data_IF_016074282082
#
_entry.id   IF_016074282082
#
_cell.length_a   1.000
_cell.length_b   1.000
_cell.length_c   1.000
_cell.angle_alpha   90.00
_cell.angle_beta   90.00
_cell.angle_gamma   90.00
#
_symmetry.space_group_name_H-M   'P 1'
#
loop_
_entity.id
_entity.type
_entity.pdbx_description
1 polymer ?
#
# COMPACT_ATOMS: atom_id res chain seq x y z
N UNK A 1 -7.73 -10.05 4.01
CA UNK A 1 -8.75 -9.52 4.38
C UNK A 1 -9.03 -8.14 3.55
N UNK A 2 -10.34 -8.16 3.70
CA UNK A 2 -10.42 -6.90 2.94
C UNK A 2 -11.39 -5.81 4.33
N UNK A 3 -10.48 -4.65 4.32
CA UNK A 3 -10.61 -4.04 5.93
C UNK A 3 -11.88 -2.49 5.15
N UNK A 4 -12.78 -2.31 5.47
CA UNK A 4 -13.34 -1.49 5.63
C UNK A 4 -12.59 0.32 6.28
N UNK A 5 -12.93 0.91 5.08
CA UNK A 5 -12.20 2.90 5.72
C UNK A 5 -12.44 3.20 7.27
N UNK A 6 -13.47 2.66 7.66
CA UNK A 6 -13.55 2.99 9.09
C UNK A 6 -12.42 2.18 9.89
N UNK A 7 -12.50 0.77 9.65
CA UNK A 7 -11.27 -0.16 10.38
C UNK A 7 -9.90 0.24 9.93
N UNK A 8 -9.59 0.62 8.51
CA UNK A 8 -8.57 0.76 8.11
C UNK A 8 -7.99 2.25 8.48
N UNK A 9 -8.30 3.57 9.30
CA UNK A 9 -7.93 4.66 9.84
C UNK A 9 -7.69 3.87 11.70
N UNK A 10 -8.49 2.73 11.77
CA UNK A 10 -8.54 2.38 13.55
C UNK A 10 -7.26 1.76 13.52
N UNK A 11 -6.83 1.11 12.47
CA UNK A 11 -5.81 0.15 12.35
C UNK A 11 -4.24 0.80 11.88
N UNK A 12 -4.24 1.80 11.02
CA UNK A 12 -3.53 2.57 10.94
C UNK A 12 -2.97 3.84 11.61
N UNK A 13 -4.16 4.56 12.44
CA UNK A 13 -3.75 5.31 13.15
C UNK A 13 -4.00 6.53 12.32
N UNK A 14 -4.36 6.52 11.12
CA UNK A 14 -4.34 7.93 10.15
C UNK A 14 -5.65 8.45 10.33
N UNK A 15 -5.32 9.89 10.23
CA UNK A 15 -6.60 10.86 10.15
C UNK A 15 -7.43 10.60 8.50
N UNK A 16 -8.64 10.94 8.49
CA UNK A 16 -8.97 11.43 7.54
C UNK A 16 -8.71 12.04 6.37
N UNK A 17 -8.19 12.81 6.76
CA UNK A 17 -7.43 14.18 5.31
C UNK A 17 -6.47 13.10 4.88
N UNK A 18 -5.36 12.56 5.86
CA UNK A 18 -3.93 12.11 5.36
C UNK A 18 -4.50 10.88 5.00
N UNK A 19 -5.38 10.49 4.71
CA UNK A 19 -6.03 8.96 4.08
C UNK A 19 -6.17 9.53 2.13
N UNK A 20 -7.42 10.50 2.62
CA UNK A 20 -7.26 11.06 1.16
C UNK A 20 -6.72 11.67 0.62
N UNK A 21 -5.88 12.39 1.27
CA UNK A 21 -4.54 12.88 0.37
C UNK A 21 -3.54 11.62 -0.17
N UNK A 22 -3.29 10.96 0.62
CA UNK A 22 -2.54 9.61 0.04
C UNK A 22 -3.49 8.93 -1.45
N UNK A 23 -4.94 8.91 -1.56
CA UNK A 23 -5.30 8.11 -2.37
C UNK A 23 -5.61 9.14 -3.57
N UNK A 24 -5.40 10.12 -3.38
CA UNK A 24 -5.16 11.14 -4.48
C UNK A 24 -4.01 11.61 -4.84
N UNK A 25 -2.79 11.36 -4.73
CA UNK A 25 -1.71 10.94 -4.79
C UNK A 25 -1.19 9.78 -5.64
N UNK A 26 -2.18 8.62 -5.49
CA UNK A 26 -2.17 7.37 -5.48
C UNK A 26 -1.28 6.27 -5.09
N UNK A 27 -1.19 6.87 -3.21
CA UNK A 27 0.26 5.87 -2.45
C UNK A 27 -1.06 5.04 -2.57
N UNK A 28 -1.95 5.02 -1.90
CA UNK A 28 -3.10 4.03 -1.41
C UNK A 28 -4.10 3.88 -2.95
N UNK A 29 -4.28 2.46 -3.14
CA UNK A 29 -5.30 2.42 -4.30
C UNK A 29 -6.20 1.69 -3.99
N UNK A 30 -7.21 2.11 -3.18
CA UNK A 30 -8.17 1.38 -2.43
C UNK A 30 -9.27 0.70 -3.70
N UNK A 31 -9.64 -0.75 -3.53
CA UNK A 31 -10.69 -1.14 -4.55
C UNK A 31 -12.20 -0.53 -3.95
N UNK A 32 -12.76 -0.04 -5.34
CA UNK A 32 -14.34 0.30 -4.98
C UNK A 32 -15.26 -0.78 -4.74
N UNK A 33 -16.08 -0.61 -3.61
CA UNK A 33 -17.27 -1.31 -2.87
C UNK A 33 -18.58 -0.80 -3.18
N UNK A 34 -19.95 -1.28 -3.03
CA UNK A 34 -21.45 -0.62 -3.40
C UNK A 34 -21.15 0.29 -1.73
N UNK A 35 -20.46 0.13 -0.81
CA UNK A 35 -20.39 0.52 0.65
C UNK A 35 -19.24 1.46 0.78
N UNK A 36 -18.96 2.10 -0.46
CA UNK A 36 -17.38 2.74 -0.36
C UNK A 36 -16.38 2.01 -0.44
N UNK A 37 -14.81 3.00 -0.52
CA UNK A 37 -13.64 2.08 -0.86
C UNK A 37 -13.23 0.74 0.37
N UNK A 38 -12.51 -0.12 -0.48
CA UNK A 38 -12.10 -1.02 1.06
C UNK A 38 -10.68 -1.09 0.65
N UNK A 39 -10.28 -1.46 1.36
CA UNK A 39 -8.46 -1.30 1.68
C UNK A 39 -8.09 -3.38 1.66
N UNK A 40 -6.86 -3.74 1.67
CA UNK A 40 -6.19 -4.84 1.69
C UNK A 40 -4.98 -5.01 3.29
N UNK A 41 -4.36 -5.82 3.51
CA UNK A 41 -3.88 -5.61 4.61
C UNK A 41 -2.27 -5.60 4.03
N UNK A 42 -2.22 -5.32 2.43
CA UNK A 42 -1.15 -4.66 1.93
C UNK A 42 -1.35 -3.60 1.57
N UNK A 43 -2.23 -2.77 1.78
CA UNK A 43 -2.50 -1.56 1.61
C UNK A 43 -2.67 -0.68 3.37
N UNK A 44 -3.02 -1.63 4.49
CA UNK A 44 -2.84 -1.22 5.64
C UNK A 44 -1.04 -1.35 5.75
N UNK A 45 -0.25 -2.55 5.38
CA UNK A 45 1.30 -2.28 5.47
C UNK A 45 1.71 -1.26 4.61
N UNK A 46 1.19 -1.18 3.66
CA UNK A 46 2.13 0.39 3.03
C UNK A 46 1.45 1.50 3.83
N UNK A 47 0.40 1.76 4.48
CA UNK A 47 0.21 3.01 5.18
C UNK A 47 0.64 2.66 6.23
N UNK A 48 1.40 2.04 7.11
CA UNK A 48 2.15 1.92 8.11
C UNK A 48 3.64 2.49 8.13
N UNK A 49 4.14 1.78 6.37
CA UNK A 49 5.32 2.88 6.03
C UNK A 49 5.16 3.93 5.53
N UNK A 50 4.51 4.76 5.11
CA UNK A 50 4.57 5.66 4.24
C UNK A 50 4.28 6.32 5.99
N UNK A 51 3.96 6.03 6.83
CA UNK A 51 3.97 6.57 8.42
C UNK A 51 5.05 6.63 8.80
N UNK A 52 6.24 5.64 8.68
CA UNK A 52 7.20 5.17 9.43
C UNK A 52 8.75 6.77 8.45
N UNK A 53 8.20 6.32 6.87
CA UNK A 53 9.20 7.01 6.34
C UNK A 53 8.63 8.77 6.23
N UNK A 54 7.74 9.38 6.77
CA UNK A 54 7.36 10.74 6.72
C UNK A 54 7.50 11.01 7.84
N UNK A 55 7.27 10.15 9.47
CA UNK A 55 7.36 10.62 10.67
C UNK A 55 8.80 10.50 11.04
N UNK A 56 8.87 9.25 11.38
CA UNK A 56 10.34 8.75 11.61
C UNK A 56 12.05 8.93 10.49
N UNK A 57 11.47 8.93 9.21
CA UNK A 57 12.90 9.07 8.85
C UNK A 57 12.49 10.88 7.83
N UNK A 58 11.49 11.69 8.03
CA UNK A 58 11.46 12.78 7.80
C UNK A 58 11.68 13.05 6.14
N UNK A 59 11.31 12.07 5.42
CA UNK A 59 11.03 11.61 4.15
C UNK A 59 10.14 12.88 3.74
N UNK A 60 9.83 13.69 2.27
CA UNK A 60 9.51 14.38 2.33
C UNK A 60 8.02 13.66 0.97
N UNK A 61 7.21 14.51 0.52
CA UNK A 61 6.01 13.43 -0.55
C UNK A 61 6.87 13.48 -1.52
N UNK A 62 7.52 13.90 -2.30
CA UNK A 62 8.31 13.72 -3.35
C UNK A 62 8.68 12.20 -3.38
N UNK A 63 9.56 11.99 -2.03
CA UNK A 63 10.50 11.19 -2.16
C UNK A 63 9.66 9.64 -1.42
N UNK A 64 8.61 10.05 -0.68
CA UNK A 64 7.20 9.15 -0.68
C UNK A 64 7.13 8.53 -2.01
N UNK A 65 6.99 9.20 -2.63
CA UNK A 65 6.87 8.55 -3.93
C UNK A 65 7.25 7.98 -4.68
N UNK A 66 8.96 7.95 -5.12
CA UNK A 66 9.93 6.85 -4.60
C UNK A 66 10.17 5.96 -4.27
N UNK A 67 10.18 5.79 -3.16
CA UNK A 67 10.43 5.03 -2.13
C UNK A 67 9.33 3.54 -2.36
N UNK A 68 8.04 4.40 -2.76
CA UNK A 68 7.01 3.41 -2.96
C UNK A 68 6.93 2.74 -4.74
N UNK A 69 7.33 3.77 -5.57
CA UNK A 69 7.92 2.89 -6.70
C UNK A 69 8.71 1.93 -6.88
N UNK A 70 9.90 2.24 -6.32
CA UNK A 70 11.11 1.40 -6.28
C UNK A 70 10.21 -0.27 -5.38
N UNK A 71 9.53 0.16 -4.04
CA UNK A 71 9.01 -1.24 -3.63
C UNK A 71 8.04 -1.62 -4.01
N UNK A 72 6.90 -1.46 -5.24
CA UNK A 72 6.35 -1.40 -6.05
C UNK A 72 6.99 -2.64 -7.31
N UNK A 73 8.18 -1.86 -7.65
CA UNK A 73 8.93 -2.79 -8.63
C UNK A 73 9.68 -3.98 -8.26
N UNK A 74 10.21 -3.58 -6.91
CA UNK A 74 10.96 -5.24 -6.21
C UNK A 74 9.59 -5.96 -5.84
N UNK A 75 8.93 -5.54 -5.48
CA UNK A 75 7.77 -6.50 -5.29
C UNK A 75 6.96 -7.38 -7.10
N UNK A 76 7.02 -6.36 -7.93
CA UNK A 76 6.86 -7.14 -9.11
C UNK A 76 7.91 -7.98 -9.28
N UNK A 77 9.13 -8.00 -9.25
CA UNK A 77 10.04 -8.86 -9.82
C UNK A 77 10.09 -9.97 -8.57
N UNK A 78 10.11 -9.67 -7.15
CA UNK A 78 9.90 -11.04 -6.20
C UNK A 78 8.43 -12.21 -7.10
N UNK A 79 7.29 -11.35 -7.41
CA UNK A 79 6.68 -12.31 -8.33
C UNK A 79 6.98 -12.59 -9.21
N UNK A 80 7.59 -11.99 -10.43
CA UNK A 80 7.77 -12.57 -11.49
C UNK A 80 8.57 -13.94 -11.23
N UNK A 81 9.60 -13.78 -10.55
CA UNK A 81 10.54 -15.23 -10.32
C UNK A 81 9.83 -16.01 -9.53
N UNK A 82 8.81 -15.65 -8.55
CA UNK A 82 7.89 -16.90 -7.96
C UNK A 82 7.14 -17.80 -9.01
N UNK A 83 6.68 -16.81 -9.73
CA UNK A 83 5.80 -17.70 -11.01
C UNK A 83 6.58 -18.46 -11.99
N UNK A 84 8.20 -17.91 -11.80
CA UNK A 84 8.64 -18.86 -12.69
C UNK A 84 9.13 -19.98 -12.44
N UNK A 85 9.29 -20.05 -11.12
CA UNK A 85 9.98 -21.37 -9.90
C UNK A 85 8.43 -22.16 -10.42
N UNK A 86 7.40 -21.71 -9.81
CA UNK A 86 6.25 -22.19 -9.95
C UNK A 86 6.10 -23.20 -11.13
N UNK A 87 6.35 -22.29 -12.28
CA UNK A 87 6.07 -22.85 -13.78
C UNK A 87 7.04 -24.14 -14.10
N UNK A 88 7.99 -23.81 -13.10
CA UNK A 88 9.40 -25.03 -13.83
C UNK A 88 9.27 -26.13 -12.24
N UNK A 89 7.94 -26.61 -11.75
CA UNK A 89 7.36 -27.52 -10.96
C UNK A 89 6.48 -28.25 -10.88
N UNK A 90 5.94 -27.99 -12.25
CA UNK A 90 4.43 -28.69 -12.72
C UNK A 90 5.15 -29.93 -13.36
N UNK A 91 4.94 -31.26 -13.53
CA UNK A 91 5.67 -32.07 -13.82
C UNK A 91 4.90 -32.37 -15.46
#
# INVERSE_FOLDING_TARGET
>A
MIVSRQDFLAQSGLETATLEVWIEQRWLIPRPSEQGPVFSDADLARARLIGDLTRDLGVNDEGVGVILHLMDQLHGLRRALADLRAAQTDP
#
